data_IF_727402632731
#
_entry.id   IF_727402632731
#
_cell.length_a   1.000
_cell.length_b   1.000
_cell.length_c   1.000
_cell.angle_alpha   90.00
_cell.angle_beta   90.00
_cell.angle_gamma   90.00
#
_symmetry.space_group_name_H-M   'P 1'
#
loop_
_entity.id
_entity.type
_entity.pdbx_description
1 polymer ?
#
# COMPACT_ATOMS: atom_id res chain seq x y z
N UNK A 1 -33.16 25.83 33.51
CA UNK A 1 -32.05 26.01 33.05
C UNK A 1 -31.72 25.67 31.28
N UNK A 2 -32.01 26.01 30.20
CA UNK A 2 -31.41 25.81 29.03
C UNK A 2 -30.22 25.20 28.84
N UNK A 3 -30.14 23.80 28.27
CA UNK A 3 -28.47 23.38 27.74
C UNK A 3 -28.44 23.99 26.68
N UNK A 4 -27.54 24.87 26.97
CA UNK A 4 -26.36 25.78 25.94
C UNK A 4 -25.63 24.36 25.45
N UNK A 5 -26.28 23.66 24.77
CA UNK A 5 -25.37 22.61 23.75
C UNK A 5 -24.37 23.80 22.37
N UNK A 6 -23.25 24.11 23.16
CA UNK A 6 -22.67 24.37 21.94
C UNK A 6 -22.40 24.06 20.90
N UNK A 7 -23.13 24.50 19.83
CA UNK A 7 -23.18 24.07 18.31
C UNK A 7 -21.80 24.13 17.56
N UNK A 8 -20.58 24.45 18.52
CA UNK A 8 -19.43 24.77 18.10
C UNK A 8 -18.53 23.74 18.47
N UNK A 9 -19.07 22.12 19.40
CA UNK A 9 -18.36 21.34 19.99
C UNK A 9 -17.03 20.47 18.63
N UNK A 10 -15.97 20.78 18.70
CA UNK A 10 -15.11 19.84 17.55
C UNK A 10 -14.47 18.93 18.25
N UNK A 11 -14.69 17.86 18.86
CA UNK A 11 -13.72 17.41 19.98
C UNK A 11 -12.37 16.63 18.55
N UNK A 12 -12.70 15.92 17.98
CA UNK A 12 -11.77 15.06 16.44
C UNK A 12 -10.73 16.03 16.26
N UNK A 13 -11.67 17.61 15.91
CA UNK A 13 -10.83 18.79 15.25
C UNK A 13 -9.88 18.86 16.62
N UNK A 14 -10.14 19.42 17.61
CA UNK A 14 -9.16 19.62 18.86
C UNK A 14 -8.49 18.18 19.19
N UNK A 15 -8.80 17.03 19.07
CA UNK A 15 -7.33 15.90 19.67
C UNK A 15 -6.82 15.83 18.50
N UNK A 16 -6.89 15.93 17.25
CA UNK A 16 -6.07 16.28 15.80
C UNK A 16 -4.66 17.76 16.22
N UNK A 17 -5.26 18.85 16.72
CA UNK A 17 -4.63 19.85 17.09
C UNK A 17 -3.86 19.91 18.54
N UNK A 18 -4.52 19.05 19.67
CA UNK A 18 -3.51 19.23 20.40
C UNK A 18 -2.16 17.94 20.68
N UNK A 19 -2.72 17.01 19.49
CA UNK A 19 -1.27 15.78 18.66
C UNK A 19 -0.26 16.77 18.15
N UNK A 20 -0.75 17.96 17.13
CA UNK A 20 0.22 19.12 16.59
C UNK A 20 0.84 19.73 17.64
N UNK A 21 -0.15 20.16 18.31
CA UNK A 21 0.88 21.34 19.43
C UNK A 21 2.43 21.21 19.56
N UNK A 22 2.22 19.97 20.06
CA UNK A 22 4.02 19.64 20.61
C UNK A 22 5.31 19.74 19.40
N UNK A 23 4.50 19.42 18.58
CA UNK A 23 5.35 19.29 17.26
C UNK A 23 5.58 20.93 16.70
N UNK A 24 4.59 21.78 16.41
CA UNK A 24 4.80 22.75 15.62
C UNK A 24 4.35 23.72 17.08
N UNK A 25 4.84 23.81 17.90
CA UNK A 25 4.74 24.73 18.86
C UNK A 25 4.83 26.33 18.70
N UNK A 26 3.61 27.07 18.75
CA UNK A 26 4.09 28.67 18.21
C UNK A 26 3.78 29.00 16.55
N UNK A 27 3.91 27.77 15.87
CA UNK A 27 3.30 27.89 14.67
C UNK A 27 1.81 27.78 14.09
N UNK A 28 1.36 29.17 13.25
CA UNK A 28 -0.34 29.05 12.83
C UNK A 28 0.11 27.81 11.99
N UNK A 29 -0.83 26.71 11.12
CA UNK A 29 -0.94 26.45 10.14
C UNK A 29 -1.16 26.85 9.26
N UNK A 30 -0.82 26.26 8.16
CA UNK A 30 -1.82 27.07 6.70
C UNK A 30 -2.54 26.39 6.17
N UNK A 31 -4.32 26.30 6.96
CA UNK A 31 -4.72 25.85 6.73
C UNK A 31 -5.74 25.89 5.32
N UNK A 32 -6.04 24.32 4.56
CA UNK A 32 -6.79 24.53 3.75
C UNK A 32 -7.94 24.42 3.25
N UNK A 33 -8.97 24.71 3.95
CA UNK A 33 -10.40 24.11 3.50
C UNK A 33 -11.42 24.15 2.33
N UNK A 34 -12.52 23.12 2.53
CA UNK A 34 -12.75 23.23 0.69
C UNK A 34 -14.27 24.42 0.90
N UNK A 35 -13.89 24.29 -0.35
CA UNK A 35 -15.03 25.89 -0.72
C UNK A 35 -16.62 25.42 -0.76
N UNK A 36 -16.80 23.98 -0.54
CA UNK A 36 -18.34 23.70 -0.30
C UNK A 36 -18.06 21.98 0.21
N UNK A 37 -18.10 21.93 1.35
CA UNK A 37 -18.70 20.65 2.16
C UNK A 37 -18.75 19.49 1.87
N UNK A 38 -18.28 18.80 1.49
CA UNK A 38 -18.36 17.23 0.97
C UNK A 38 -20.50 16.66 1.30
N UNK A 39 -20.96 16.82 2.39
CA UNK A 39 -22.03 16.59 2.90
C UNK A 39 -23.10 18.00 2.47
N UNK A 40 -22.24 19.01 1.57
CA UNK A 40 -23.60 19.52 0.74
C UNK A 40 -23.22 19.14 -0.65
N UNK A 41 -22.59 18.22 -1.31
CA UNK A 41 -22.41 18.06 -2.59
C UNK A 41 -21.21 18.42 -2.97
N UNK A 42 -20.23 18.91 -2.21
CA UNK A 42 -18.59 19.00 -2.59
C UNK A 42 -17.89 17.89 -3.36
N UNK A 43 -16.99 18.48 -3.67
CA UNK A 43 -16.58 17.03 -4.87
C UNK A 43 -14.84 16.39 -3.87
N UNK A 44 -14.70 17.26 -2.57
CA UNK A 44 -13.23 16.73 -1.64
C UNK A 44 -14.01 16.19 -0.49
N UNK A 45 -13.87 15.24 -0.48
CA UNK A 45 -14.37 14.77 0.71
C UNK A 45 -13.63 15.49 2.16
N UNK A 46 -12.51 15.74 2.30
CA UNK A 46 -11.51 16.01 3.41
C UNK A 46 -11.92 17.42 3.95
N UNK A 47 -12.73 17.56 4.82
CA UNK A 47 -13.17 19.24 5.60
C UNK A 47 -11.59 20.10 5.06
N UNK A 48 -10.48 19.92 5.38
CA UNK A 48 -9.35 20.56 5.11
C UNK A 48 -8.11 19.74 5.35
N UNK A 49 -7.14 20.65 5.33
CA UNK A 49 -5.77 20.52 5.09
C UNK A 49 -5.13 21.36 5.86
N UNK A 50 -4.25 20.87 6.50
CA UNK A 50 -3.42 21.86 7.52
C UNK A 50 -2.19 21.10 6.34
N UNK A 51 -0.90 22.48 7.07
CA UNK A 51 0.56 22.84 6.12
C UNK A 51 1.12 23.02 7.52
N UNK A 52 1.88 22.67 8.01
CA UNK A 52 3.63 23.10 8.52
C UNK A 52 4.68 22.85 8.27
N UNK A 53 5.77 24.28 8.37
CA UNK A 53 7.11 23.76 7.63
C UNK A 53 7.99 23.62 9.08
N UNK A 54 8.46 22.43 8.53
CA UNK A 54 9.73 21.69 9.75
C UNK A 54 11.17 22.21 9.24
N UNK A 55 12.05 22.81 10.17
CA UNK A 55 13.32 22.56 9.91
C UNK A 55 14.35 21.09 9.74
N UNK A 56 14.23 20.59 10.35
CA UNK A 56 14.85 19.08 11.43
C UNK A 56 13.73 17.99 10.97
N UNK A 57 14.42 16.88 10.28
CA UNK A 57 15.78 16.61 9.86
C UNK A 57 16.34 17.23 9.02
N UNK A 58 14.97 17.43 8.34
CA UNK A 58 15.98 18.76 6.61
C UNK A 58 14.66 19.25 6.44
N UNK A 59 14.82 20.77 5.93
CA UNK A 59 13.68 21.33 5.33
C UNK A 59 12.36 20.53 4.75
N UNK A 60 11.50 20.62 5.05
CA UNK A 60 10.23 20.15 4.75
C UNK A 60 9.01 20.52 4.99
N UNK A 61 7.45 20.48 4.21
CA UNK A 61 6.31 20.65 5.03
C UNK A 61 5.67 19.41 5.32
N UNK A 62 5.11 19.55 5.96
CA UNK A 62 4.48 18.31 7.24
C UNK A 62 2.74 18.55 6.05
N UNK A 63 2.01 18.31 5.55
CA UNK A 63 0.83 17.92 5.58
C UNK A 63 -0.50 16.67 6.43
N UNK A 64 -1.66 17.22 7.02
CA UNK A 64 -2.50 16.88 7.66
C UNK A 64 -3.70 16.66 7.00
N UNK A 65 -4.39 15.75 7.17
CA UNK A 65 -5.88 15.76 6.77
C UNK A 65 -6.82 16.05 7.74
N UNK A 66 -7.79 16.64 7.56
CA UNK A 66 -9.01 16.22 8.37
C UNK A 66 -10.10 15.89 7.98
N UNK A 67 -10.55 14.96 8.16
CA UNK A 67 -12.17 14.53 7.54
C UNK A 67 -12.40 12.95 6.97
N UNK A 68 -10.69 12.24 7.53
CA UNK A 68 -10.70 10.79 7.41
C UNK A 68 -12.23 10.43 8.70
N UNK A 69 -11.34 11.00 10.33
CA UNK A 69 -12.12 10.77 11.27
C UNK A 69 -13.62 11.91 11.57
N UNK A 70 -14.03 11.38 12.62
CA UNK A 70 -15.12 12.49 12.93
C UNK A 70 -14.49 13.47 13.44
N UNK A 71 -14.69 14.42 13.10
CA UNK A 71 -13.82 15.65 13.65
C UNK A 71 -14.92 16.43 14.52
N UNK A 72 -16.09 16.20 14.67
CA UNK A 72 -17.59 16.88 15.42
C UNK A 72 -17.74 15.93 16.46
N UNK A 73 -19.24 15.81 16.12
CA UNK A 73 -19.92 14.74 16.98
C UNK A 73 -19.85 13.76 16.35
N UNK A 74 -19.72 12.19 17.04
CA UNK A 74 -19.77 10.97 16.57
C UNK A 74 -21.04 10.30 15.55
N UNK A 75 -20.97 9.95 14.62
CA UNK A 75 -21.66 9.93 13.52
C UNK A 75 -22.19 8.04 13.48
N UNK A 76 -20.92 7.70 13.23
CA UNK A 76 -20.84 6.11 12.72
C UNK A 76 -21.09 5.25 14.00
N UNK A 77 -21.65 4.26 13.32
CA UNK A 77 -22.12 3.03 14.34
C UNK A 77 -21.12 2.76 15.17
N UNK A 78 -19.70 2.28 14.75
CA UNK A 78 -18.97 1.90 15.78
C UNK A 78 -18.09 2.71 16.79
N UNK A 79 -18.18 2.51 17.99
CA UNK A 79 -18.03 3.38 19.30
C UNK A 79 -16.67 3.23 19.06
N UNK A 80 -15.76 2.55 18.45
CA UNK A 80 -14.37 2.22 18.96
C UNK A 80 -13.34 2.72 18.12
N UNK A 81 -13.87 3.31 17.02
CA UNK A 81 -13.38 3.97 16.01
C UNK A 81 -14.15 5.56 15.78
N UNK A 82 -12.74 6.39 15.31
CA UNK A 82 -13.14 7.29 14.69
C UNK A 82 -13.39 7.45 13.27
N UNK A 83 -14.95 7.59 12.83
CA UNK A 83 -14.84 7.72 11.28
C UNK A 83 -14.03 6.80 10.73
N UNK A 84 -13.43 6.43 9.24
CA UNK A 84 -12.38 5.45 9.52
C UNK A 84 -11.32 5.17 10.29
N UNK A 85 -11.03 6.12 10.94
CA UNK A 85 -9.64 5.47 12.45
C UNK A 85 -8.63 5.69 11.93
N UNK A 86 -8.64 6.75 10.93
CA UNK A 86 -7.00 7.41 10.86
C UNK A 86 -7.30 9.09 10.00
N UNK A 87 -6.14 9.29 10.00
CA UNK A 87 -6.05 10.63 9.43
C UNK A 87 -4.43 10.51 8.72
N UNK A 88 -4.34 10.62 7.44
CA UNK A 88 -3.39 10.87 6.80
C UNK A 88 -2.52 12.01 7.37
N UNK A 89 -1.34 11.91 6.72
CA UNK A 89 0.25 12.73 6.66
C UNK A 89 0.94 12.91 5.57
N UNK A 90 1.37 14.06 5.22
CA UNK A 90 2.73 14.17 4.08
C UNK A 90 3.96 14.51 4.52
N UNK A 91 4.74 13.93 4.39
CA UNK A 91 5.87 15.14 4.03
C UNK A 91 6.92 14.96 3.00
N UNK A 92 7.35 16.59 2.63
CA UNK A 92 7.53 16.60 1.02
C UNK A 92 8.85 17.47 1.60
N UNK A 93 10.44 16.95 1.27
CA UNK A 93 11.38 17.59 1.46
C UNK A 93 11.12 19.15 0.31
N UNK A 94 11.52 20.15 1.04
CA UNK A 94 11.75 21.76 0.12
C UNK A 94 12.92 21.37 -0.83
N UNK A 95 12.36 22.00 -2.05
CA UNK A 95 13.79 22.78 -3.22
C UNK A 95 14.62 23.73 -2.60
N UNK A 96 15.46 23.94 -2.68
CA UNK A 96 16.74 24.79 -2.81
C UNK A 96 15.70 26.25 -2.91
N UNK A 97 15.90 26.98 -1.21
CA UNK A 97 16.14 28.46 -1.50
C UNK A 97 13.97 28.52 -0.59
N UNK A 98 13.31 27.51 -0.96
CA UNK A 98 11.81 27.70 0.37
C UNK A 98 12.79 27.65 1.18
N UNK A 99 11.72 28.35 2.09
CA UNK A 99 11.40 28.96 3.66
C UNK A 99 10.22 28.88 4.47
N UNK A 100 9.78 28.67 5.62
CA UNK A 100 8.68 29.22 6.89
C UNK A 100 7.77 29.72 5.83
N UNK A 101 8.19 30.82 5.36
CA UNK A 101 7.20 31.68 4.86
C UNK A 101 6.91 31.36 3.38
N UNK A 102 7.57 30.27 3.04
CA UNK A 102 7.21 30.25 1.14
C UNK A 102 5.68 29.89 1.46
N UNK A 103 5.24 29.75 -0.22
CA UNK A 103 3.93 28.72 -0.33
C UNK A 103 4.17 27.68 -0.22
N UNK A 104 3.12 26.63 0.45
CA UNK A 104 3.32 24.79 0.22
C UNK A 104 3.08 24.24 -0.97
N UNK A 105 3.90 23.89 -1.61
CA UNK A 105 3.26 23.33 -3.11
C UNK A 105 1.46 22.46 -2.41
N UNK A 106 0.91 22.62 -3.57
CA UNK A 106 -0.95 22.02 -3.58
C UNK A 106 -1.07 20.81 -4.16
N UNK A 107 0.25 20.23 -5.24
CA UNK A 107 0.04 19.21 -5.12
C UNK A 107 0.04 18.15 -4.37
N UNK A 108 0.46 17.68 -3.18
CA UNK A 108 0.15 16.53 -2.39
C UNK A 108 -1.55 16.99 -1.58
N UNK A 109 -1.94 18.15 -1.40
CA UNK A 109 -3.07 18.23 -1.72
C UNK A 109 -4.03 17.79 -2.28
N UNK A 110 -3.96 17.61 -3.90
CA UNK A 110 -4.77 17.19 -4.66
C UNK A 110 -4.64 15.78 -4.29
N UNK A 111 -3.25 15.12 -4.31
CA UNK A 111 -3.49 13.80 -3.91
C UNK A 111 -3.65 13.01 -2.73
N UNK A 112 -3.96 14.00 -2.16
CA UNK A 112 -4.62 13.71 -0.35
C UNK A 112 -6.00 13.30 -0.50
N UNK A 113 -7.05 14.39 -1.01
CA UNK A 113 -7.93 14.56 -1.25
C UNK A 113 -8.31 13.22 -3.24
N UNK A 114 -7.53 12.96 -3.84
CA UNK A 114 -7.97 12.04 -4.55
C UNK A 114 -7.82 10.29 -3.62
N UNK A 115 -6.73 10.32 -2.62
CA UNK A 115 -7.02 8.80 -1.77
C UNK A 115 -8.51 9.13 -0.73
N UNK A 116 -8.80 10.51 -0.43
CA UNK A 116 -9.93 10.26 0.10
C UNK A 116 -11.11 9.79 -0.79
N UNK A 117 -11.46 10.79 -2.11
CA UNK A 117 -12.29 9.89 -2.91
C UNK A 117 -12.37 8.30 -2.74
N UNK A 118 -11.07 8.14 -3.20
CA UNK A 118 -11.45 6.56 -3.33
C UNK A 118 -11.64 5.31 -2.10
N UNK A 119 -11.38 6.51 -0.60
CA UNK A 119 -11.66 5.67 0.70
C UNK A 119 -13.39 5.80 0.83
N UNK A 120 -14.19 6.82 0.66
CA UNK A 120 -15.61 7.09 0.94
C UNK A 120 -15.90 6.66 -0.48
N UNK A 121 -15.42 6.58 -1.73
CA UNK A 121 -16.22 5.79 -2.38
C UNK A 121 -16.32 4.17 -2.61
N UNK A 122 -15.41 3.59 -2.05
CA UNK A 122 -15.12 2.49 -1.96
C UNK A 122 -15.18 1.45 -0.60
N UNK A 123 -14.99 2.56 0.49
CA UNK A 123 -15.29 1.90 1.72
C UNK A 123 -13.58 1.32 2.70
N UNK A 124 -12.75 0.85 1.11
CA UNK A 124 -11.40 0.11 1.52
C UNK A 124 -10.65 1.32 2.28
N UNK A 125 -10.24 0.74 3.47
CA UNK A 125 -9.38 2.07 4.51
C UNK A 125 -8.00 1.62 4.02
N UNK A 126 -6.64 2.21 4.60
CA UNK A 126 -5.05 2.51 4.51
C UNK A 126 -5.34 1.76 6.16
N UNK A 127 -4.25 1.18 6.17
CA UNK A 127 -3.87 0.61 7.30
C UNK A 127 -2.29 0.69 7.00
N UNK A 128 -1.29 0.63 8.28
CA UNK A 128 -0.11 0.92 8.32
C UNK A 128 0.38 -0.46 7.64
N UNK A 129 1.45 -0.42 6.98
CA UNK A 129 2.21 -1.35 5.89
C UNK A 129 1.37 -1.47 4.43
N UNK A 130 -0.13 -0.90 4.37
CA UNK A 130 -0.33 -1.35 3.66
C UNK A 130 0.45 -0.25 2.11
N UNK A 131 0.24 -0.04 0.78
CA UNK A 131 0.80 0.25 -0.27
C UNK A 131 -0.07 0.10 -1.57
N UNK A 132 0.52 1.07 -2.56
CA UNK A 132 -0.47 1.04 -3.56
C UNK A 132 0.41 1.57 -4.86
N UNK A 133 0.54 1.38 -6.36
CA UNK A 133 0.68 1.88 -7.32
C UNK A 133 0.59 3.48 -7.81
N UNK A 134 0.64 4.24 -7.68
CA UNK A 134 0.00 5.47 -8.06
C UNK A 134 -0.14 5.85 -9.81
N UNK A 135 0.24 5.02 -10.76
CA UNK A 135 -0.08 4.32 -11.53
C UNK A 135 0.91 5.98 -12.67
N UNK A 136 1.75 6.36 -12.35
CA UNK A 136 2.73 7.16 -12.87
C UNK A 136 3.04 7.97 -11.38
N UNK A 137 4.24 9.25 -11.84
CA UNK A 137 4.42 10.05 -10.65
C UNK A 137 3.98 10.21 -10.08
N UNK A 138 4.31 10.58 -8.31
CA UNK A 138 3.13 11.30 -7.38
C UNK A 138 2.60 12.85 -7.61
N UNK A 139 3.79 13.09 -8.06
CA UNK A 139 4.01 14.28 -8.33
C UNK A 139 3.96 14.84 -10.07
N UNK A 140 2.75 14.58 -10.76
CA UNK A 140 2.35 15.36 -12.13
C UNK A 140 3.71 16.35 -12.69
N UNK A 141 4.07 15.97 -13.78
CA UNK A 141 4.70 16.69 -14.59
C UNK A 141 6.66 16.90 -13.58
N UNK A 142 6.75 16.54 -12.86
CA UNK A 142 8.17 16.51 -11.87
C UNK A 142 9.00 15.28 -12.84
N UNK A 143 10.04 15.18 -12.88
CA UNK A 143 10.79 14.36 -12.98
C UNK A 143 11.37 13.09 -12.15
N UNK A 144 10.18 13.10 -11.14
CA UNK A 144 10.47 12.39 -10.16
C UNK A 144 10.36 10.96 -10.35
N UNK A 145 11.26 10.12 -9.96
CA UNK A 145 11.03 8.68 -9.80
C UNK A 145 10.00 8.21 -9.03
N UNK A 146 9.36 8.89 -7.98
CA UNK A 146 8.89 7.93 -6.97
C UNK A 146 6.96 8.31 -7.59
N UNK A 147 7.21 6.76 -8.04
CA UNK A 147 5.53 6.51 -8.94
C UNK A 147 4.54 5.57 -7.51
N UNK A 148 5.18 5.25 -6.45
CA UNK A 148 4.21 4.17 -5.35
C UNK A 148 3.90 5.32 -4.25
N UNK A 149 3.14 4.67 -3.70
CA UNK A 149 2.83 5.08 -2.20
C UNK A 149 2.59 3.91 -1.19
N UNK A 150 3.73 4.01 -0.09
CA UNK A 150 3.71 3.29 1.25
C UNK A 150 3.14 4.51 2.07
N UNK A 151 2.44 3.21 3.23
CA UNK A 151 1.54 3.91 4.25
C UNK A 151 2.08 3.25 5.56
N UNK A 152 2.10 4.10 5.93
CA UNK A 152 3.21 3.75 7.84
C UNK A 152 2.06 4.58 8.63
N UNK A 153 2.95 4.17 10.22
CA UNK A 153 2.37 4.81 11.12
C UNK A 153 3.12 5.80 11.46
N UNK A 154 2.81 7.02 11.27
CA UNK A 154 3.44 8.41 11.70
C UNK A 154 4.30 8.53 12.78
N UNK A 155 5.95 8.72 12.19
CA UNK A 155 6.69 8.49 13.63
C UNK A 155 6.36 9.33 14.86
N UNK A 156 5.70 10.47 14.10
CA UNK A 156 5.87 11.79 15.28
C UNK A 156 4.14 11.95 15.82
N UNK A 157 3.65 11.33 15.40
CA UNK A 157 2.08 11.74 15.68
C UNK A 157 1.57 9.99 16.27
N UNK A 158 1.56 9.75 17.41
CA UNK A 158 1.18 8.36 18.00
C UNK A 158 -0.12 8.47 17.87
N UNK A 159 -1.01 7.49 17.71
CA UNK A 159 -2.14 6.94 17.59
C UNK A 159 -3.30 7.56 19.02
N UNK A 160 -3.90 7.74 19.38
CA UNK A 160 -5.11 8.26 20.29
C UNK A 160 -6.41 8.41 20.08
N UNK A 161 -6.87 8.28 21.53
CA UNK A 161 -8.41 7.80 21.39
C UNK A 161 -8.64 9.46 21.73
N UNK A 162 -9.94 9.54 21.65
CA UNK A 162 -10.98 10.59 20.84
C UNK A 162 -12.04 10.73 21.81
N UNK A 163 -13.11 11.73 21.94
CA UNK A 163 -14.50 11.42 22.22
C UNK A 163 -15.35 10.42 21.17
N UNK A 164 -14.30 10.67 19.85
CA UNK A 164 -15.47 9.90 19.17
C UNK A 164 -14.70 8.81 18.80
N UNK A 165 -13.94 8.06 19.70
CA UNK A 165 -13.00 6.69 19.09
C UNK A 165 -11.74 6.91 19.07
N UNK A 166 -10.68 5.69 18.57
CA UNK A 166 -9.13 5.29 18.13
C UNK A 166 -9.23 6.60 17.10
N UNK A 167 -7.94 6.98 16.84
CA UNK A 167 -7.54 7.65 15.53
C UNK A 167 -6.25 7.58 15.23
N UNK A 168 -5.69 7.45 14.78
CA UNK A 168 -4.16 7.09 13.96
C UNK A 168 -3.82 7.48 12.77
N UNK A 169 -2.81 8.45 13.08
CA UNK A 169 -1.84 8.90 11.86
C UNK A 169 -0.74 7.76 10.98
N UNK A 170 -1.64 7.86 9.60
CA UNK A 170 -0.81 7.20 8.60
C UNK A 170 -0.35 7.96 7.77
N UNK A 171 1.21 8.14 7.77
CA UNK A 171 2.23 9.17 6.61
C UNK A 171 1.98 7.92 5.45
N UNK A 172 2.20 9.28 4.52
CA UNK A 172 2.33 8.19 2.92
C UNK A 172 3.83 8.40 2.90
N UNK A 173 4.65 7.66 2.46
CA UNK A 173 6.12 7.82 1.74
C UNK A 173 6.13 7.16 -0.11
N UNK A 174 6.92 8.58 -0.24
CA UNK A 174 6.74 7.73 -1.97
C UNK A 174 7.50 6.90 -1.90
N UNK A 175 7.26 5.87 -3.01
CA UNK A 175 8.65 4.88 -3.15
C UNK A 175 8.56 4.82 -4.57
N UNK A 176 10.09 4.38 -5.04
CA UNK A 176 10.40 3.90 -6.53
C UNK A 176 9.94 2.48 -6.73
N UNK A 177 10.01 2.11 -8.36
CA UNK A 177 9.92 1.01 -8.96
C UNK A 177 10.48 0.07 -7.98
N UNK A 178 11.90 0.04 -8.03
CA UNK A 178 12.63 -1.14 -7.25
C UNK A 178 12.15 -1.18 -5.74
N UNK A 179 12.07 0.13 -5.54
CA UNK A 179 10.98 -0.14 -3.71
C UNK A 179 10.27 -0.61 -3.73
N UNK A 180 9.47 -0.28 -3.95
CA UNK A 180 8.34 -1.30 -4.40
C UNK A 180 8.39 -2.53 -4.73
N UNK A 181 9.37 -3.26 -5.52
CA UNK A 181 9.52 -4.68 -6.06
C UNK A 181 10.18 -5.31 -4.69
N UNK A 182 11.09 -4.45 -3.50
CA UNK A 182 11.60 -4.65 -2.65
C UNK A 182 10.24 -5.19 -1.29
N UNK A 183 9.04 -4.41 -1.54
CA UNK A 183 8.41 -4.12 -0.53
C UNK A 183 7.63 -5.63 -0.96
N UNK A 184 7.05 -5.73 -2.27
CA UNK A 184 6.33 -6.91 -2.30
C UNK A 184 7.43 -8.28 -1.81
N UNK A 185 8.54 -8.25 -2.16
CA UNK A 185 9.39 -9.23 -1.92
C UNK A 185 9.52 -9.76 -0.51
N UNK A 186 9.20 -8.80 0.73
CA UNK A 186 9.61 -8.71 2.06
C UNK A 186 8.46 -7.94 2.79
N UNK A 187 8.34 -6.91 2.91
CA UNK A 187 7.35 -6.36 3.30
C UNK A 187 7.22 -4.61 3.56
N UNK A 188 6.36 -3.73 3.41
CA UNK A 188 6.85 -2.32 3.64
C UNK A 188 7.24 -1.89 4.84
N UNK A 189 6.43 -2.40 6.24
CA UNK A 189 7.58 -2.17 7.57
C UNK A 189 8.87 -2.97 7.47
N UNK A 190 9.28 -3.76 7.15
CA UNK A 190 10.25 -4.23 6.97
C UNK A 190 11.36 -3.18 5.79
N UNK A 191 11.11 -2.92 4.61
CA UNK A 191 11.89 -1.97 3.91
C UNK A 191 12.02 -0.72 4.34
N UNK A 192 11.05 -0.32 4.54
CA UNK A 192 11.00 1.33 5.38
C UNK A 192 12.30 1.41 6.45
N UNK A 193 12.05 0.57 7.21
CA UNK A 193 12.93 0.58 8.45
C UNK A 193 14.40 0.48 8.12
N UNK A 194 14.32 -0.69 6.55
CA UNK A 194 15.79 -0.67 6.21
C UNK A 194 16.36 0.10 5.61
N UNK A 195 15.44 1.13 4.87
CA UNK A 195 15.58 2.95 3.93
C UNK A 195 15.61 3.53 5.55
N UNK A 196 15.52 3.35 6.37
CA UNK A 196 15.39 4.77 7.61
C UNK A 196 16.47 5.53 7.79
N UNK A 197 17.45 4.90 7.57
CA UNK A 197 18.77 5.29 7.74
C UNK A 197 19.21 6.81 6.79
N UNK A 198 18.55 6.56 5.49
CA UNK A 198 18.53 7.32 4.61
C UNK A 198 17.68 8.09 4.03
N UNK A 199 16.30 8.06 4.78
CA UNK A 199 14.97 8.37 4.51
C UNK A 199 14.12 8.81 5.87
N UNK A 200 15.18 9.53 6.58
CA UNK A 200 14.43 10.20 8.11
C UNK A 200 13.60 10.89 7.85
N UNK A 201 12.42 10.06 8.73
CA UNK A 201 11.00 10.48 8.97
C UNK A 201 10.03 10.38 7.62
N UNK A 202 10.80 9.19 6.90
CA UNK A 202 10.08 9.26 5.44
C UNK A 202 9.85 10.08 4.57
N UNK A 203 10.54 11.39 5.40
CA UNK A 203 10.01 12.69 3.89
C UNK A 203 10.26 12.44 2.68
N UNK A 204 9.34 12.57 1.88
CA UNK A 204 9.73 12.51 0.47
C UNK A 204 10.00 13.36 -0.29
N UNK A 205 11.26 13.17 -1.13
CA UNK A 205 11.80 13.55 -1.95
C UNK A 205 11.86 13.67 -3.15
N UNK A 206 11.21 14.36 -3.98
CA UNK A 206 11.10 14.26 -5.27
C UNK A 206 11.92 13.95 -5.90
N UNK A 207 13.45 14.80 -5.98
CA UNK A 207 14.64 14.82 -6.66
C UNK A 207 15.24 13.19 -6.59
N UNK A 208 14.79 12.53 -5.48
CA UNK A 208 15.97 11.32 -4.83
C UNK A 208 15.57 10.19 -6.06
N UNK A 209 17.05 9.48 -5.71
CA UNK A 209 16.52 8.27 -6.71
C UNK A 209 16.16 7.39 -6.07
N UNK A 210 16.66 5.91 -6.09
CA UNK A 210 16.12 4.66 -5.56
C UNK A 210 17.58 4.57 -4.65
N UNK A 211 17.01 4.50 -3.36
CA UNK A 211 17.79 4.43 -2.55
C UNK A 211 18.51 2.72 -2.12
N UNK A 212 18.02 1.44 -2.66
CA UNK A 212 18.28 0.54 -3.31
C UNK A 212 19.80 0.00 -4.16
N UNK A 213 19.82 1.63 -4.66
CA UNK A 213 21.26 1.71 -5.20
C UNK A 213 22.47 1.98 -4.56
N UNK A 214 22.23 1.92 -3.05
CA UNK A 214 23.44 1.74 -2.02
C UNK A 214 23.59 0.41 -1.44
N UNK A 215 24.69 -0.51 -1.62
CA UNK A 215 24.60 -1.96 -1.68
C UNK A 215 24.33 -2.27 0.02
N UNK A 216 24.74 -1.53 0.80
CA UNK A 216 24.74 -1.55 2.25
C UNK A 216 23.06 -1.78 2.26
N UNK A 217 21.77 -0.73 2.20
CA UNK A 217 20.90 -0.75 2.16
C UNK A 217 20.20 -2.04 1.46
N UNK A 218 20.47 -2.34 0.24
CA UNK A 218 20.22 -3.36 -0.64
C UNK A 218 20.68 -4.75 0.03
N UNK A 219 21.66 -4.55 0.56
CA UNK A 219 21.73 -5.98 1.68
C UNK A 219 20.84 -6.52 2.94
N UNK A 220 20.54 -5.09 3.38
CA UNK A 220 20.01 -5.11 4.52
C UNK A 220 18.77 -5.68 4.40
N UNK A 221 17.85 -4.81 3.48
CA UNK A 221 16.18 -5.74 2.34
C UNK A 221 16.38 -6.96 2.14
N UNK A 222 17.42 -6.88 1.76
CA UNK A 222 17.60 -9.04 1.13
C UNK A 222 17.36 -9.55 2.25
N UNK A 223 18.74 -9.46 3.48
CA UNK A 223 18.37 -10.27 4.15
C UNK A 223 17.63 -9.84 5.39
N UNK A 224 16.38 -9.09 5.18
CA UNK A 224 15.39 -8.90 5.86
C UNK A 224 14.28 -9.93 5.47
N UNK A 225 14.25 -9.50 4.15
CA UNK A 225 13.40 -10.63 3.24
C UNK A 225 13.85 -12.54 3.06
N UNK A 226 15.25 -11.98 3.45
CA UNK A 226 15.43 -14.21 3.52
C UNK A 226 15.37 -14.82 5.03
N UNK A 227 15.11 -14.00 5.70
CA UNK A 227 14.70 -14.01 7.18
C UNK A 227 13.05 -14.05 7.65
N UNK A 228 12.71 -13.45 6.83
CA UNK A 228 11.08 -12.91 7.02
C UNK A 228 10.14 -13.20 5.70
N UNK A 229 10.39 -13.75 4.62
CA UNK A 229 9.65 -13.98 4.13
C UNK A 229 8.92 -12.55 3.40
N UNK A 230 8.42 -12.93 2.16
CA UNK A 230 7.15 -11.88 1.93
C UNK A 230 6.13 -11.72 2.36
N UNK A 231 5.24 -10.20 2.55
CA UNK A 231 3.80 -10.29 3.33
C UNK A 231 2.65 -10.23 2.70
N UNK A 232 3.23 -9.74 0.97
CA UNK A 232 2.62 -10.31 -0.02
C UNK A 232 1.41 -11.35 -0.37
N UNK A 233 0.70 -11.55 0.37
CA UNK A 233 -0.39 -13.13 0.43
C UNK A 233 -1.23 -13.43 -0.59
N UNK A 234 -1.21 -12.41 -1.58
CA UNK A 234 -2.72 -12.42 -2.56
C UNK A 234 -2.21 -11.95 -3.74
N UNK A 235 -2.06 -12.48 -5.34
CA UNK A 235 -1.68 -12.53 -6.24
C UNK A 235 -3.10 -11.71 -7.37
N UNK A 236 -3.52 -11.28 -8.06
CA UNK A 236 -4.14 -10.72 -8.81
C UNK A 236 -4.07 -11.18 -10.13
N UNK A 237 -4.56 -12.23 -10.71
CA UNK A 237 -3.86 -13.17 -12.13
C UNK A 237 -5.17 -12.84 -13.22
N UNK A 238 -4.50 -12.69 -14.37
CA UNK A 238 -5.77 -12.43 -15.59
C UNK A 238 -6.28 -14.00 -15.78
N UNK A 239 -5.43 -14.82 -16.04
CA UNK A 239 -5.14 -16.33 -16.01
C UNK A 239 -5.64 -16.74 -15.48
N UNK A 240 -6.01 -17.21 -14.75
CA UNK A 240 -6.02 -18.98 -13.16
C UNK A 240 -7.14 -19.75 -14.19
N UNK A 241 -6.68 -21.06 -14.28
CA UNK A 241 -7.72 -22.46 -14.42
C UNK A 241 -6.67 -23.25 -14.18
N UNK A 242 -7.47 -24.40 -14.34
CA UNK A 242 -6.98 -25.40 -14.07
C UNK A 242 -7.66 -26.83 -14.30
N UNK A 243 -6.87 -27.91 -14.47
CA UNK A 243 -7.60 -29.42 -15.34
C UNK A 243 -6.89 -30.28 -14.32
N UNK A 244 -7.98 -31.62 -14.20
CA UNK A 244 -7.38 -32.68 -14.09
C UNK A 244 -7.94 -33.95 -14.94
N UNK A 245 -6.84 -34.34 -14.85
CA UNK A 245 -6.67 -35.73 -16.04
C UNK A 245 -5.56 -36.91 -15.48
N UNK A 246 -5.79 -37.78 -15.78
CA UNK A 246 -5.05 -39.55 -15.05
C UNK A 246 -4.55 -39.17 -13.95
N UNK A 247 -5.41 -38.58 -12.86
CA UNK A 247 -4.58 -38.21 -11.32
C UNK A 247 -3.41 -37.08 -11.49
N UNK A 248 -2.90 -36.39 -12.55
CA UNK A 248 -2.17 -35.63 -12.48
C UNK A 248 -3.26 -33.80 -12.77
N UNK A 249 -2.89 -32.71 -11.85
CA UNK A 249 -3.43 -31.52 -11.60
C UNK A 249 -2.59 -30.27 -13.21
N UNK A 250 -3.05 -29.93 -13.84
CA UNK A 250 -2.68 -28.82 -14.84
C UNK A 250 -2.98 -27.96 -14.10
N UNK A 251 -2.34 -26.72 -13.19
CA UNK A 251 -2.42 -25.31 -12.94
C UNK A 251 -2.50 -24.48 -14.53
N UNK A 252 -3.08 -23.47 -15.10
CA UNK A 252 -2.97 -22.99 -15.89
C UNK A 252 -2.43 -21.05 -15.57
N UNK A 253 -2.03 -21.20 -15.91
CA UNK A 253 -1.26 -19.65 -15.69
C UNK A 253 -0.58 -18.79 -17.05
N UNK A 254 -1.66 -17.35 -16.99
CA UNK A 254 -0.69 -16.41 -18.18
C UNK A 254 0.59 -16.01 -18.11
N UNK A 255 1.37 -16.12 -19.18
CA UNK A 255 3.00 -15.32 -18.60
C UNK A 255 3.26 -14.41 -17.82
N UNK A 256 2.27 -13.31 -18.63
CA UNK A 256 2.37 -11.99 -17.57
C UNK A 256 2.36 -12.24 -15.99
N UNK A 257 2.05 -13.23 -15.63
CA UNK A 257 1.93 -13.42 -13.94
C UNK A 257 3.53 -14.43 -13.13
N UNK A 258 3.47 -15.19 -14.27
CA UNK A 258 4.74 -16.32 -14.00
C UNK A 258 5.83 -16.06 -13.19
N UNK A 259 6.58 -14.84 -13.40
CA UNK A 259 7.79 -14.17 -12.78
C UNK A 259 7.08 -13.57 -11.23
N UNK A 260 6.23 -13.24 -11.03
CA UNK A 260 5.51 -12.70 -10.05
C UNK A 260 5.48 -14.22 -8.86
N UNK A 261 4.91 -15.05 -9.57
CA UNK A 261 4.18 -16.39 -9.17
C UNK A 261 5.23 -17.10 -8.26
N UNK A 262 6.88 -17.20 -9.51
CA UNK A 262 7.88 -17.99 -9.12
C UNK A 262 8.35 -17.31 -8.06
N UNK A 263 8.65 -15.89 -7.97
CA UNK A 263 9.64 -15.19 -6.90
C UNK A 263 9.07 -15.11 -5.94
N UNK A 264 7.79 -14.82 -5.58
CA UNK A 264 7.02 -15.07 -4.21
C UNK A 264 6.71 -16.44 -3.89
N UNK A 265 6.36 -17.29 -4.31
CA UNK A 265 6.10 -18.82 -3.89
C UNK A 265 6.89 -19.41 -2.68
N UNK A 266 8.68 -19.18 -3.22
CA UNK A 266 9.32 -19.91 -2.15
C UNK A 266 9.38 -18.75 -1.22
N UNK A 267 9.69 -17.25 -1.35
CA UNK A 267 9.11 -16.74 0.04
C UNK A 267 8.31 -16.41 0.64
N UNK A 268 6.91 -17.14 0.79
CA UNK A 268 5.79 -17.79 1.00
C UNK A 268 6.15 -19.26 2.36
N UNK A 269 6.22 -20.14 0.95
CA UNK A 269 6.18 -21.17 1.76
C UNK A 269 7.23 -22.12 2.66
N UNK A 270 8.22 -21.51 2.56
CA UNK A 270 9.57 -21.51 3.18
C UNK A 270 9.54 -20.76 4.92
N UNK A 271 8.38 -19.97 4.50
CA UNK A 271 7.78 -19.30 5.89
C UNK A 271 7.18 -19.75 6.48
N UNK A 272 6.27 -20.80 6.27
CA UNK A 272 4.78 -21.74 6.79
C UNK A 272 3.86 -20.27 6.33
N UNK A 273 3.85 -19.53 5.40
CA UNK A 273 2.86 -18.57 4.45
C UNK A 273 2.61 -18.99 3.54
N UNK A 274 1.07 -19.14 3.08
CA UNK A 274 0.00 -19.12 1.72
C UNK A 274 0.35 -18.54 0.89
N UNK A 275 0.70 -18.85 -0.63
CA UNK A 275 0.19 -17.66 -1.52
C UNK A 275 -1.16 -18.06 -1.87
N UNK A 276 -2.10 -17.06 -2.34
CA UNK A 276 -3.37 -17.35 -3.12
C UNK A 276 -3.13 -16.44 -4.49
N UNK A 277 -3.58 -16.79 -5.60
CA UNK A 277 -3.83 -16.49 -7.18
C UNK A 277 -5.24 -16.49 -7.22
N UNK A 278 -5.78 -15.24 -7.20
CA UNK A 278 -7.00 -14.91 -7.68
C UNK A 278 -6.96 -14.51 -8.73
N UNK A 279 -8.21 -14.80 -9.44
CA UNK A 279 -9.22 -14.13 -11.16
C UNK A 279 -10.38 -13.41 -10.49
N UNK A 280 -10.96 -13.42 -11.77
CA UNK A 280 -12.30 -12.87 -11.15
C UNK A 280 -13.61 -14.01 -10.90
N UNK A 281 -12.90 -15.54 -11.36
CA UNK A 281 -13.94 -16.26 -10.91
C UNK A 281 -12.96 -16.99 -10.56
N UNK A 282 -11.62 -17.47 -9.77
CA UNK A 282 -11.19 -18.63 -9.60
C UNK A 282 -10.13 -18.17 -8.55
N UNK A 283 -9.83 -19.02 -7.56
CA UNK A 283 -8.89 -18.77 -6.38
C UNK A 283 -7.92 -20.24 -6.44
N UNK A 284 -6.67 -20.25 -6.28
CA UNK A 284 -5.85 -21.03 -5.64
C UNK A 284 -4.76 -21.00 -5.15
N UNK A 285 -5.01 -21.41 -3.95
CA UNK A 285 -4.05 -21.61 -2.58
C UNK A 285 -3.07 -22.20 -2.82
N UNK A 286 -1.60 -22.02 -2.58
CA UNK A 286 -0.46 -22.32 -2.40
C UNK A 286 -0.28 -22.81 -1.13
N UNK A 287 -0.38 -23.68 -0.25
CA UNK A 287 0.53 -23.90 0.99
C UNK A 287 1.26 -25.03 1.06
N UNK A 288 2.51 -25.10 2.56
CA UNK A 288 3.50 -25.69 2.49
C UNK A 288 2.99 -27.08 2.82
N UNK A 289 3.65 -27.96 2.48
CA UNK A 289 3.32 -29.26 2.68
C UNK A 289 4.20 -29.85 4.11
N UNK A 290 3.21 -30.10 5.30
CA UNK A 290 4.32 -30.18 6.21
C UNK A 290 2.85 -30.48 7.46
N UNK A 291 2.07 -30.73 7.24
CA UNK A 291 1.03 -31.19 8.43
C UNK A 291 -0.08 -32.23 7.92
N UNK A 292 0.06 -33.18 7.07
CA UNK A 292 -0.95 -33.76 6.33
C UNK A 292 -1.90 -32.90 5.60
N UNK A 293 -2.04 -32.47 5.23
CA UNK A 293 -2.98 -31.33 4.94
C UNK A 293 -2.86 -31.52 3.09
N UNK A 294 -4.43 -32.39 2.66
CA UNK A 294 -4.53 -32.53 1.63
C UNK A 294 -4.78 -31.39 0.98
N UNK A 295 -4.10 -31.77 -0.74
CA UNK A 295 -4.71 -31.05 -1.90
C UNK A 295 -6.48 -31.01 -1.98
N UNK A 296 -7.11 -30.25 -2.20
CA UNK A 296 -8.61 -30.14 -2.32
C UNK A 296 -8.28 -29.40 -3.81
N UNK A 297 -9.32 -29.47 -4.48
CA UNK A 297 -9.76 -29.15 -5.95
C UNK A 297 -11.37 -29.27 -6.06
N UNK A 298 -12.06 -28.07 -5.76
CA UNK A 298 -13.02 -27.67 -6.65
C UNK A 298 -13.04 -27.24 -8.17
N UNK A 299 -14.45 -26.76 -8.23
CA UNK A 299 -14.62 -25.72 -9.95
C UNK A 299 -14.04 -24.65 -9.60
N UNK A 300 -13.95 -23.56 -8.68
CA UNK A 300 -13.72 -22.41 -8.68
C UNK A 300 -12.78 -22.54 -7.40
N UNK A 301 -12.06 -22.85 -6.82
CA UNK A 301 -11.34 -22.80 -5.57
C UNK A 301 -10.30 -24.18 -5.21
N UNK A 302 -8.88 -23.99 -5.27
CA UNK A 302 -8.17 -24.63 -5.55
C UNK A 302 -7.30 -25.00 -3.86
N UNK A 303 -6.98 -25.59 -3.27
CA UNK A 303 -6.08 -25.57 -1.79
C UNK A 303 -4.99 -26.69 -2.23
N UNK A 304 -3.60 -26.10 -2.54
CA UNK A 304 -2.73 -27.31 -2.92
C UNK A 304 -1.39 -26.87 -1.85
N UNK A 305 -1.43 -28.02 -1.27
CA UNK A 305 0.25 -28.69 -0.78
C UNK A 305 1.09 -29.13 -1.45
N UNK A 306 2.30 -28.05 -1.52
CA UNK A 306 3.64 -27.77 -2.67
C UNK A 306 4.60 -28.51 -1.51
N UNK A 307 5.73 -29.24 -1.42
CA UNK A 307 7.13 -29.16 -0.71
C UNK A 307 8.12 -28.76 -1.02
N UNK A 308 9.01 -29.01 -0.65
CA UNK A 308 10.38 -28.34 -0.89
C UNK A 308 10.43 -28.96 -2.46
N UNK A 309 10.66 -29.80 -3.11
CA UNK A 309 10.90 -30.18 -4.04
C UNK A 309 10.18 -29.88 -5.74
N UNK A 310 8.79 -29.14 -5.15
CA UNK A 310 7.77 -28.67 -6.33
C UNK A 310 8.43 -26.86 -6.24
N UNK A 311 8.42 -26.41 -4.80
CA UNK A 311 9.33 -25.28 -4.65
C UNK A 311 10.70 -24.97 -5.45
N UNK A 312 11.49 -26.12 -5.37
CA UNK A 312 12.43 -25.46 -5.66
C UNK A 312 12.82 -25.98 -7.85
N UNK A 313 11.25 -26.69 -7.97
CA UNK A 313 11.16 -27.17 -9.40
C UNK A 313 10.31 -25.06 -9.93
N UNK A 314 10.43 -24.77 -9.22
CA UNK A 314 9.71 -23.32 -9.98
C UNK A 314 10.70 -22.63 -10.20
N UNK A 315 11.72 -22.87 -10.08
CA UNK A 315 13.25 -22.28 -11.11
C UNK A 315 13.48 -22.85 -12.55
N UNK A 316 12.58 -23.84 -13.12
CA UNK A 316 12.64 -24.33 -14.13
C UNK A 316 11.19 -23.52 -14.95
N UNK A 317 10.59 -23.03 -14.25
CA UNK A 317 9.25 -22.15 -14.94
C UNK A 317 9.84 -20.88 -15.62
N UNK A 318 9.13 -20.84 -16.87
CA UNK A 318 9.49 -19.86 -18.29
C UNK A 318 7.70 -18.76 -18.24
N UNK A 319 7.68 -17.38 -18.17
CA UNK A 319 7.06 -17.03 -18.87
C UNK A 319 7.11 -16.82 -20.28
N UNK A 320 6.75 -18.19 -20.30
CA UNK A 320 6.68 -18.91 -22.22
C UNK A 320 6.03 -19.70 -22.15
N UNK A 321 5.55 -19.91 -23.34
CA UNK A 321 4.36 -21.29 -23.90
C UNK A 321 4.59 -22.37 -23.24
N UNK A 322 4.43 -23.14 -22.37
CA UNK A 322 4.71 -24.52 -22.49
C UNK A 322 4.19 -24.84 -21.10
N UNK A 323 4.68 -26.02 -20.61
CA UNK A 323 4.18 -27.11 -19.55
C UNK A 323 5.30 -27.35 -18.67
N UNK A 324 5.02 -27.23 -17.47
CA UNK A 324 6.56 -27.35 -16.59
C UNK A 324 5.77 -28.12 -15.40
N UNK A 325 6.80 -29.31 -15.54
CA UNK A 325 6.29 -30.56 -14.07
C UNK A 325 7.20 -29.04 -12.90
N UNK A 326 6.13 -29.47 -11.65
CA UNK A 326 6.36 -29.31 -10.38
C UNK A 326 7.05 -30.77 -9.61
N UNK A 327 5.73 -31.45 -9.37
CA UNK A 327 5.74 -32.81 -8.73
C UNK A 327 5.29 -33.69 -9.95
N UNK A 328 5.25 -34.88 -8.82
CA UNK A 328 4.42 -35.87 -9.65
C UNK A 328 3.19 -36.24 -10.51
N UNK A 329 2.22 -35.35 -9.91
CA UNK A 329 1.34 -34.93 -9.77
C UNK A 329 0.77 -33.33 -10.36
N UNK A 330 1.58 -32.40 -10.02
CA UNK A 330 1.48 -31.19 -10.32
C UNK A 330 2.17 -30.43 -11.71
N UNK A 331 1.60 -29.89 -12.35
CA UNK A 331 2.25 -28.97 -13.49
C UNK A 331 1.87 -27.99 -13.91
N UNK A 332 2.54 -26.54 -13.72
CA UNK A 332 2.20 -25.65 -14.82
C UNK A 332 2.23 -25.32 -16.08
N UNK A 333 1.07 -25.13 -16.31
CA UNK A 333 0.93 -25.09 -18.22
C UNK A 333 0.90 -23.07 -17.93
N UNK A 334 1.56 -22.95 -18.77
CA UNK A 334 1.92 -21.48 -19.10
C UNK A 334 1.25 -21.12 -20.02
N UNK A 335 0.33 -19.88 -20.73
CA UNK A 335 -0.60 -19.51 -21.64
C UNK A 335 -0.15 -18.11 -22.47
N UNK A 336 0.00 -17.77 -23.32
CA UNK A 336 0.20 -16.39 -23.57
C UNK A 336 -0.65 -15.07 -22.85
N UNK A 337 -0.38 -14.26 -22.37
CA UNK A 337 -1.14 -13.29 -21.93
C UNK A 337 -1.13 -12.03 -23.21
N UNK A 338 -2.20 -11.60 -23.57
CA UNK A 338 -2.79 -10.85 -23.87
C UNK A 338 -3.02 -9.53 -23.75
N UNK A 339 -1.99 -8.10 -23.43
CA UNK A 339 -2.68 -7.05 -23.13
C UNK A 339 -3.22 -6.28 -24.21
N UNK A 340 -4.24 -5.53 -23.67
CA UNK A 340 -5.51 -5.02 -24.21
C UNK A 340 -5.48 -3.42 -23.94
N UNK A 341 -5.72 -2.58 -25.00
CA UNK A 341 -6.01 -1.26 -24.94
C UNK A 341 -7.55 -0.86 -23.76
N UNK A 342 -8.14 0.16 -24.12
CA UNK A 342 -9.45 0.32 -23.43
C UNK A 342 -10.10 -0.01 -24.37
N UNK A 343 -9.83 -0.58 -25.51
CA UNK A 343 -11.14 -0.90 -26.55
C UNK A 343 -11.13 -2.65 -26.71
N UNK A 344 -10.65 -3.10 -26.47
CA UNK A 344 -10.22 -4.23 -25.86
C UNK A 344 -9.62 -5.20 -27.19
N UNK A 345 -8.83 -4.22 -27.64
CA UNK A 345 -7.63 -4.59 -28.68
C UNK A 345 -6.46 -5.06 -28.45
N UNK A 346 -5.72 -5.99 -28.97
CA UNK A 346 -4.63 -6.66 -28.36
C UNK A 346 -3.39 -5.79 -29.02
N UNK A 347 -2.65 -5.13 -27.88
CA UNK A 347 -1.69 -4.29 -28.10
C UNK A 347 -0.37 -4.98 -27.50
N UNK A 348 -0.39 -5.80 -27.34
CA UNK A 348 0.87 -6.82 -26.85
C UNK A 348 1.03 -7.96 -26.62
N UNK A 349 1.47 -9.04 -26.78
CA UNK A 349 1.49 -10.26 -26.57
C UNK A 349 2.69 -10.80 -25.32
N UNK A 350 2.67 -11.19 -24.39
CA UNK A 350 3.56 -11.77 -23.58
C UNK A 350 3.62 -13.58 -23.58
N UNK A 351 4.83 -14.26 -23.83
CA UNK A 351 4.91 -15.54 -23.69
C UNK A 351 4.78 -16.59 -25.10
#
# INVERSE_FOLDING_TARGET
MQDDHDDTDTPGWDAINAALAPLYAGQEPRHYGTALPYTLGGQDPLDGISVYWADAPVPHWHYITYGFSELYAKESSDADASGYGFELTFRLATVDGESAGSTPPAWPMNLLQNLARYVFGSGNVFEDGHHLNANGPIALETGTRLCHLAFIADPQLPARDTTNGHLQFLQLVGLTDEEMEAVKRWSTRGVLQALQPAMPLWISDLQRGNLLDDPALAAQVQAGSAREGSSTGMLFIETLDWRQEAGITTLVLGAGQVDSVCELLPLRLRHGKSLELVSRERQWEFIAAGGGEASEVSADSARWALDAAGVQALASVRAERGIYPLTGVLRIEVVPTYLRDAKGEVIRQIG
#
